data_IF_857878644217
#
_entry.id   IF_857878644217
#
_cell.length_a   1.000
_cell.length_b   1.000
_cell.length_c   1.000
_cell.angle_alpha   90.00
_cell.angle_beta   90.00
_cell.angle_gamma   90.00
#
_symmetry.space_group_name_H-M   'P 1'
#
loop_
_entity.id
_entity.type
_entity.pdbx_description
1 polymer ?
#
# COMPACT_ATOMS: atom_id res chain seq x y z
N UNK A 1 116.07 -28.32 -0.10
CA UNK A 1 115.54 -28.85 -0.35
C UNK A 1 114.51 -29.74 -0.18
N UNK A 2 113.42 -29.98 -0.72
CA UNK A 2 112.18 -30.24 -1.20
C UNK A 2 111.65 -31.99 -0.89
N UNK A 3 111.33 -32.43 0.59
CA UNK A 3 111.01 -33.68 0.73
C UNK A 3 109.43 -33.55 1.36
N UNK A 4 108.12 -33.93 0.23
CA UNK A 4 107.19 -33.76 0.62
C UNK A 4 107.09 -35.41 0.78
N UNK A 5 106.44 -35.92 1.63
CA UNK A 5 106.35 -36.84 2.32
C UNK A 5 104.77 -37.03 3.15
N UNK A 6 104.13 -37.01 1.99
CA UNK A 6 102.05 -37.17 2.42
C UNK A 6 101.89 -37.63 3.59
N UNK A 7 101.23 -36.47 4.22
CA UNK A 7 100.07 -37.34 5.65
C UNK A 7 99.22 -38.71 4.69
N UNK A 8 99.67 -39.60 5.29
CA UNK A 8 99.12 -40.74 4.68
C UNK A 8 97.80 -40.94 5.42
N UNK A 9 97.08 -40.48 4.47
CA UNK A 9 95.51 -40.30 4.08
C UNK A 9 94.68 -41.68 4.37
N UNK A 10 94.76 -42.05 5.16
CA UNK A 10 94.36 -43.35 5.71
C UNK A 10 92.69 -43.30 5.53
N UNK A 11 92.01 -42.24 5.58
CA UNK A 11 90.75 -41.96 4.82
C UNK A 11 90.13 -42.91 3.90
N UNK A 12 91.03 -43.22 2.94
CA UNK A 12 90.98 -43.93 1.40
C UNK A 12 91.02 -45.14 1.36
N UNK A 13 90.91 -46.12 2.66
CA UNK A 13 91.11 -47.53 2.89
C UNK A 13 89.77 -47.54 3.65
N UNK A 14 89.04 -47.45 2.79
CA UNK A 14 87.63 -47.98 3.95
C UNK A 14 87.66 -49.54 4.85
N UNK A 15 87.99 -49.45 5.85
CA UNK A 15 87.93 -50.25 6.90
C UNK A 15 86.58 -51.03 6.42
N UNK A 16 86.92 -52.50 5.82
CA UNK A 16 85.39 -52.96 5.26
C UNK A 16 84.51 -53.00 6.68
N UNK A 17 84.77 -53.04 7.74
CA UNK A 17 84.20 -53.44 9.20
C UNK A 17 82.93 -52.42 9.01
N UNK A 18 83.77 -50.92 9.00
CA UNK A 18 83.25 -49.29 8.94
C UNK A 18 81.90 -49.40 7.82
N UNK A 19 82.33 -49.87 6.90
CA UNK A 19 81.41 -49.09 5.25
C UNK A 19 80.09 -50.77 5.65
N UNK A 20 80.54 -52.03 6.06
CA UNK A 20 79.32 -53.07 6.37
C UNK A 20 78.58 -52.10 7.37
N UNK A 21 78.91 -51.83 8.76
CA UNK A 21 77.80 -51.50 9.82
C UNK A 21 77.60 -50.00 9.33
N UNK A 22 77.89 -48.79 8.02
CA UNK A 22 77.55 -47.84 7.77
C UNK A 22 76.33 -48.10 7.14
N UNK A 23 76.64 -49.28 6.26
CA UNK A 23 74.94 -49.56 4.82
C UNK A 23 74.31 -50.11 5.71
N UNK A 24 74.43 -51.03 6.68
CA UNK A 24 73.26 -51.47 7.57
C UNK A 24 72.93 -50.61 8.14
N UNK A 25 73.24 -49.55 8.77
CA UNK A 25 72.47 -48.31 9.80
C UNK A 25 71.72 -47.49 8.38
N UNK A 26 71.84 -47.31 6.99
CA UNK A 26 71.92 -46.68 5.90
C UNK A 26 70.58 -47.07 5.48
N UNK A 27 70.58 -48.47 5.64
CA UNK A 27 69.40 -49.12 4.98
C UNK A 27 67.72 -49.24 5.77
N UNK A 28 68.64 -49.44 7.62
CA UNK A 28 67.51 -49.41 8.58
C UNK A 28 66.69 -47.93 8.65
N UNK A 29 68.01 -47.31 8.33
CA UNK A 29 67.02 -45.56 8.43
C UNK A 29 66.07 -45.13 7.30
N UNK A 30 66.69 -45.94 5.91
CA UNK A 30 65.95 -45.50 4.65
C UNK A 30 64.96 -46.61 4.56
N UNK A 31 63.93 -47.86 5.48
CA UNK A 31 63.42 -48.44 5.10
C UNK A 31 62.48 -47.48 6.39
N UNK A 32 62.91 -47.32 7.56
CA UNK A 32 62.12 -46.43 8.33
C UNK A 32 61.69 -45.40 7.85
N UNK A 33 62.16 -44.34 7.22
CA UNK A 33 62.22 -43.04 6.42
C UNK A 33 60.89 -43.22 5.63
N UNK A 34 61.60 -44.16 4.40
CA UNK A 34 60.67 -44.67 3.10
C UNK A 34 58.99 -45.12 3.76
N UNK A 35 59.16 -45.73 5.32
CA UNK A 35 57.45 -46.41 5.75
C UNK A 35 57.20 -45.09 6.08
N UNK A 36 57.48 -44.32 7.20
CA UNK A 36 57.51 -43.45 8.20
C UNK A 36 57.03 -41.67 7.41
N UNK A 37 57.79 -41.39 6.27
CA UNK A 37 57.73 -40.41 6.04
C UNK A 37 56.66 -40.39 4.84
N UNK A 38 56.15 -41.07 3.69
CA UNK A 38 55.03 -41.34 2.48
C UNK A 38 53.90 -41.42 3.57
N UNK A 39 53.68 -41.63 4.60
CA UNK A 39 52.04 -41.77 5.41
C UNK A 39 51.96 -39.99 5.29
N UNK A 40 52.95 -39.20 6.23
CA UNK A 40 52.24 -37.95 6.73
C UNK A 40 52.46 -36.91 5.52
N UNK A 41 53.48 -37.28 4.17
CA UNK A 41 53.17 -36.44 2.81
C UNK A 41 52.12 -36.71 1.78
N UNK A 42 51.55 -37.72 1.41
CA UNK A 42 50.28 -38.04 1.11
C UNK A 42 49.00 -37.54 1.96
N UNK A 43 48.80 -37.50 3.42
CA UNK A 43 47.61 -37.34 3.85
C UNK A 43 47.72 -35.81 3.82
N UNK A 44 48.80 -35.77 3.75
CA UNK A 44 49.15 -33.27 3.50
C UNK A 44 48.65 -33.14 1.61
N UNK A 45 48.67 -33.87 0.90
CA UNK A 45 48.80 -33.65 -0.04
C UNK A 45 47.01 -34.12 -0.29
N UNK A 46 46.71 -35.19 0.09
CA UNK A 46 45.02 -35.00 0.00
C UNK A 46 44.40 -34.66 0.77
N UNK A 47 44.73 -33.79 2.34
CA UNK A 47 44.08 -33.10 3.06
C UNK A 47 43.95 -31.82 1.84
N UNK A 48 45.05 -31.25 1.17
CA UNK A 48 45.15 -29.75 0.41
C UNK A 48 44.26 -30.08 -0.66
N UNK A 49 44.05 -31.40 -1.30
CA UNK A 49 43.27 -31.82 -2.32
C UNK A 49 41.58 -31.85 -2.06
N UNK A 50 41.52 -32.19 -1.14
CA UNK A 50 40.25 -32.38 -0.96
C UNK A 50 39.84 -30.77 -0.52
N UNK A 51 40.74 -29.77 0.26
CA UNK A 51 40.22 -28.36 0.79
C UNK A 51 40.08 -27.65 -0.28
N UNK A 52 41.04 -27.95 -0.95
CA UNK A 52 40.53 -27.11 -2.45
C UNK A 52 39.32 -27.61 -3.22
N UNK A 53 39.07 -29.05 -3.42
CA UNK A 53 37.83 -29.18 -3.90
C UNK A 53 36.56 -28.81 -3.27
N UNK A 54 37.03 -28.49 -2.18
CA UNK A 54 35.73 -28.24 -0.89
C UNK A 54 35.63 -26.77 -1.42
N UNK A 55 36.51 -26.18 -1.22
CA UNK A 55 36.15 -24.69 -1.70
C UNK A 55 35.77 -24.49 -2.77
N UNK A 56 35.72 -25.37 -3.78
CA UNK A 56 35.61 -24.76 -5.63
C UNK A 56 34.34 -25.21 -5.46
N UNK A 57 33.77 -26.38 -5.05
CA UNK A 57 32.18 -26.44 -5.02
C UNK A 57 31.56 -25.80 -4.02
N UNK A 58 32.10 -24.95 -2.28
CA UNK A 58 31.01 -24.52 -2.19
C UNK A 58 31.14 -22.76 -3.23
N UNK A 59 32.28 -22.61 -3.52
CA UNK A 59 31.72 -21.43 -4.65
C UNK A 59 31.06 -21.34 -5.88
N UNK A 60 30.42 -22.60 -6.40
CA UNK A 60 29.92 -22.99 -7.13
C UNK A 60 28.54 -23.25 -6.55
N UNK A 61 28.51 -23.47 -5.33
CA UNK A 61 27.02 -23.70 -4.61
C UNK A 61 26.50 -21.91 -4.11
N UNK A 62 27.39 -20.73 -3.46
CA UNK A 62 27.29 -19.72 -3.97
C UNK A 62 27.37 -18.88 -4.78
N UNK A 63 27.43 -19.45 -5.99
CA UNK A 63 27.19 -18.96 -6.88
C UNK A 63 25.93 -19.11 -7.59
N UNK A 64 25.43 -20.49 -7.29
CA UNK A 64 24.19 -21.45 -7.53
C UNK A 64 23.13 -20.09 -6.70
N UNK A 65 23.08 -20.08 -5.88
CA UNK A 65 22.21 -19.44 -4.80
C UNK A 65 22.17 -17.82 -5.47
N UNK A 66 23.17 -17.31 -5.33
CA UNK A 66 23.01 -16.04 -5.81
C UNK A 66 22.45 -15.70 -7.17
N UNK A 67 22.62 -16.69 -8.02
CA UNK A 67 21.94 -17.06 -9.49
C UNK A 67 20.32 -16.81 -9.39
N UNK A 68 19.91 -17.83 -8.25
CA UNK A 68 19.02 -18.23 -7.84
C UNK A 68 18.08 -16.60 -7.05
N UNK A 69 18.74 -16.20 -6.26
CA UNK A 69 18.37 -15.58 -5.38
C UNK A 69 18.67 -13.81 -6.21
N UNK A 70 19.39 -13.85 -7.25
CA UNK A 70 18.93 -12.39 -8.38
C UNK A 70 17.57 -12.77 -9.03
N UNK A 71 17.43 -14.21 -9.38
CA UNK A 71 15.89 -14.00 -10.18
C UNK A 71 14.77 -14.28 -9.52
N UNK A 72 14.69 -14.62 -8.14
CA UNK A 72 13.95 -14.34 -7.29
C UNK A 72 13.63 -12.64 -6.95
N UNK A 73 14.70 -12.34 -6.84
CA UNK A 73 14.59 -10.91 -7.04
C UNK A 73 14.20 -10.29 -7.60
N UNK A 74 14.52 -10.32 -9.13
CA UNK A 74 13.84 -9.42 -10.76
C UNK A 74 12.24 -10.43 -10.12
N UNK A 75 12.46 -11.31 -10.31
CA UNK A 75 10.19 -11.96 -10.15
C UNK A 75 9.60 -11.14 -8.79
N UNK A 76 9.92 -10.95 -7.94
CA UNK A 76 9.35 -10.11 -6.56
C UNK A 76 9.64 -8.76 -7.50
N UNK A 77 10.75 -8.12 -7.52
CA UNK A 77 10.56 -6.56 -8.34
C UNK A 77 9.44 -6.46 -9.29
N UNK A 78 9.35 -7.86 -10.39
CA UNK A 78 8.17 -7.60 -11.19
C UNK A 78 7.09 -7.65 -10.72
N UNK A 79 6.43 -8.65 -10.11
CA UNK A 79 5.55 -8.84 -9.32
C UNK A 79 4.59 -7.77 -8.43
N UNK A 80 5.87 -6.60 -7.80
CA UNK A 80 5.40 -5.50 -6.70
C UNK A 80 4.93 -4.66 -7.33
N UNK A 81 5.67 -4.53 -8.85
CA UNK A 81 5.30 -3.33 -9.86
C UNK A 81 3.79 -3.73 -10.60
N UNK A 82 3.75 -4.42 -10.68
CA UNK A 82 2.17 -5.14 -11.50
C UNK A 82 1.51 -4.86 -10.34
N UNK A 83 1.77 -5.09 -8.87
CA UNK A 83 0.78 -5.55 -7.60
C UNK A 83 0.13 -3.49 -7.91
N UNK A 84 1.58 -3.09 -7.40
CA UNK A 84 1.84 -1.43 -7.47
C UNK A 84 0.81 -0.32 -8.63
N UNK A 85 0.69 -0.74 -9.92
CA UNK A 85 -0.18 -0.70 -11.09
C UNK A 85 -1.05 -0.96 -10.85
N UNK A 86 -1.55 -2.03 -10.32
CA UNK A 86 -3.40 -2.66 -10.15
C UNK A 86 -3.62 -1.43 -8.88
N UNK A 87 -3.00 -1.81 -7.60
CA UNK A 87 -3.38 -0.69 -6.57
C UNK A 87 -3.83 0.72 -7.27
N UNK A 88 -2.61 1.20 -8.18
CA UNK A 88 -3.32 2.56 -8.60
C UNK A 88 -4.52 2.45 -9.43
N UNK A 89 -4.02 1.86 -10.13
CA UNK A 89 -5.72 2.01 -11.18
C UNK A 89 -6.84 1.82 -10.59
N UNK A 90 -7.22 0.75 -9.67
CA UNK A 90 -8.19 0.75 -8.63
C UNK A 90 -8.45 1.61 -8.00
N UNK A 91 -7.68 2.67 -7.24
CA UNK A 91 -7.50 3.71 -6.59
C UNK A 91 -8.50 4.84 -7.22
N UNK A 92 -7.88 4.69 -8.34
CA UNK A 92 -8.02 5.99 -9.62
C UNK A 92 -9.78 5.47 -9.81
N UNK A 93 -9.60 4.03 -10.35
CA UNK A 93 -11.38 4.01 -10.67
C UNK A 93 -12.65 4.08 -9.49
N UNK A 94 -11.90 3.49 -8.28
CA UNK A 94 -12.53 3.68 -6.96
C UNK A 94 -12.94 5.24 -6.98
N UNK A 95 -11.68 6.32 -6.61
CA UNK A 95 -11.92 7.77 -7.04
C UNK A 95 -13.15 8.24 -7.85
N UNK A 96 -12.63 8.24 -9.15
CA UNK A 96 -13.73 8.11 -10.47
C UNK A 96 -15.21 7.66 -9.56
N UNK A 97 -15.75 6.27 -9.33
CA UNK A 97 -16.82 6.24 -8.63
C UNK A 97 -16.92 6.95 -7.56
N UNK A 98 -15.94 7.20 -6.88
CA UNK A 98 -17.30 8.11 -5.81
C UNK A 98 -17.21 9.55 -6.04
N UNK A 99 -16.10 10.34 -6.95
CA UNK A 99 -16.94 11.24 -7.17
C UNK A 99 -17.77 11.71 -8.05
N UNK A 100 -18.57 10.83 -9.12
CA UNK A 100 -19.93 10.57 -9.74
C UNK A 100 -21.06 10.33 -8.80
N UNK A 101 -20.41 9.27 -7.79
CA UNK A 101 -21.64 8.79 -6.99
C UNK A 101 -22.10 10.36 -5.90
N UNK A 102 -21.05 10.97 -5.41
CA UNK A 102 -21.04 12.13 -5.23
C UNK A 102 -21.81 13.27 -6.05
N UNK A 103 -21.75 13.61 -6.77
CA UNK A 103 -22.15 14.33 -7.92
C UNK A 103 -23.46 14.05 -8.29
N UNK A 104 -23.78 12.91 -8.32
CA UNK A 104 -25.67 11.83 -8.16
C UNK A 104 -25.86 11.98 -7.35
N UNK A 105 -25.12 12.12 -5.88
CA UNK A 105 -25.73 12.70 -5.02
C UNK A 105 -26.34 14.13 -4.55
N UNK A 106 -25.26 14.75 -4.68
CA UNK A 106 -25.65 16.27 -4.48
C UNK A 106 -26.69 16.92 -5.65
N UNK A 107 -26.97 16.38 -6.79
CA UNK A 107 -27.44 16.57 -7.67
C UNK A 107 -29.65 16.13 -7.49
N UNK A 108 -29.54 15.00 -6.63
CA UNK A 108 -30.67 13.99 -6.08
C UNK A 108 -31.01 15.24 -4.56
N UNK A 109 -30.57 15.91 -4.38
CA UNK A 109 -30.22 16.66 -2.75
C UNK A 109 -30.97 18.01 -3.47
N UNK A 110 -30.17 18.52 -4.23
CA UNK A 110 -30.68 19.96 -5.21
C UNK A 110 -31.75 19.80 -5.76
N UNK A 111 -32.10 18.39 -6.10
CA UNK A 111 -33.45 18.42 -6.52
C UNK A 111 -34.51 18.47 -5.68
N UNK A 112 -34.41 17.88 -4.46
CA UNK A 112 -34.92 17.43 -3.51
C UNK A 112 -35.56 18.98 -2.74
N UNK A 113 -34.44 19.95 -2.60
CA UNK A 113 -34.59 20.86 -2.15
C UNK A 113 -35.29 22.29 -2.98
N UNK A 114 -35.20 22.11 -4.47
CA UNK A 114 -36.14 23.27 -5.14
C UNK A 114 -37.51 22.49 -5.16
N UNK A 115 -37.94 21.57 -5.28
CA UNK A 115 -39.42 20.39 -4.96
C UNK A 115 -39.83 21.27 -3.47
N UNK A 116 -38.93 21.08 -2.87
CA UNK A 116 -39.56 21.64 -1.01
C UNK A 116 -39.42 23.32 -1.47
N UNK A 117 -38.67 23.89 -2.01
CA UNK A 117 -39.05 25.50 -2.19
C UNK A 117 -40.35 25.73 -3.10
N UNK A 118 -40.12 24.88 -4.43
CA UNK A 118 -41.86 24.96 -4.73
C UNK A 118 -43.10 24.94 -4.24
N UNK A 119 -42.80 23.86 -3.37
CA UNK A 119 -44.22 23.22 -2.32
C UNK A 119 -44.30 24.99 -1.51
N UNK A 120 -42.96 24.93 -1.14
CA UNK A 120 -43.43 26.24 0.00
C UNK A 120 -43.60 27.45 -0.84
N UNK A 121 -43.35 27.46 -1.27
CA UNK A 121 -43.53 29.03 -2.32
C UNK A 121 -45.19 29.03 -2.65
N UNK A 122 -45.92 27.65 -3.47
CA UNK A 122 -47.36 27.26 -3.50
C UNK A 122 -48.29 27.61 -2.25
N UNK A 123 -47.71 27.08 -0.68
CA UNK A 123 -48.44 27.22 0.61
C UNK A 123 -48.48 28.71 0.75
N UNK A 124 -46.98 29.53 0.69
CA UNK A 124 -47.07 30.71 0.83
C UNK A 124 -47.76 31.74 -0.05
N UNK A 125 -48.12 31.76 -1.17
CA UNK A 125 -49.41 31.56 -2.08
C UNK A 125 -50.74 31.94 -1.54
N UNK A 126 -51.08 30.09 -1.39
CA UNK A 126 -52.13 30.04 -0.53
C UNK A 126 -52.36 31.24 0.45
N UNK A 127 -51.56 30.56 1.46
CA UNK A 127 -51.85 31.60 2.68
C UNK A 127 -51.75 33.47 2.79
N UNK A 128 -51.02 33.83 1.57
CA UNK A 128 -51.04 35.37 0.80
C UNK A 128 -52.66 35.36 0.04
N UNK A 129 -53.00 35.07 -0.47
CA UNK A 129 -54.38 34.87 -0.94
C UNK A 129 -55.49 35.08 -0.11
N UNK A 130 -55.35 34.15 1.02
CA UNK A 130 -56.32 33.43 1.78
C UNK A 130 -56.60 35.03 2.59
N UNK A 131 -55.17 35.79 3.23
CA UNK A 131 -55.35 36.41 4.06
C UNK A 131 -55.80 37.79 3.14
N UNK A 132 -55.26 38.08 1.91
CA UNK A 132 -55.74 39.43 0.84
C UNK A 132 -57.10 39.23 0.74
N UNK A 133 -57.91 38.01 0.86
CA UNK A 133 -59.16 37.78 0.80
C UNK A 133 -60.50 38.13 1.76
N UNK A 134 -59.59 37.82 3.26
CA UNK A 134 -60.05 38.30 4.88
C UNK A 134 -59.87 39.94 4.74
N UNK A 135 -58.53 40.43 3.93
CA UNK A 135 -58.70 42.07 3.86
C UNK A 135 -59.68 42.92 2.99
N UNK A 136 -59.57 42.24 2.15
CA UNK A 136 -60.88 42.75 1.00
C UNK A 136 -61.84 42.53 1.51
N UNK A 137 -62.26 41.49 1.81
CA UNK A 137 -63.63 41.33 2.63
C UNK A 137 -64.27 42.29 3.80
N UNK A 138 -62.87 42.47 4.72
CA UNK A 138 -63.41 43.59 5.87
C UNK A 138 -63.30 44.90 5.26
N UNK A 139 -62.71 45.27 4.23
CA UNK A 139 -62.70 46.23 3.49
C UNK A 139 -64.28 46.50 3.09
N UNK A 140 -64.59 45.54 2.53
CA UNK A 140 -66.08 45.70 1.71
C UNK A 140 -67.12 45.79 2.82
N UNK A 141 -67.13 45.10 4.04
CA UNK A 141 -68.10 45.27 5.10
C UNK A 141 -67.90 46.55 5.90
N UNK A 142 -66.60 47.84 5.82
CA UNK A 142 -66.43 48.50 6.38
C UNK A 142 -67.03 49.68 5.36
N UNK A 143 -66.98 49.58 4.14
CA UNK A 143 -67.37 50.15 3.26
C UNK A 143 -69.12 50.19 3.02
N UNK A 144 -69.72 49.13 3.02
CA UNK A 144 -71.48 48.71 3.27
C UNK A 144 -71.92 49.57 4.08
N UNK A 145 -70.98 48.96 5.43
CA UNK A 145 -71.33 49.86 6.72
C UNK A 145 -71.91 51.33 6.84
N UNK A 146 -70.63 52.01 5.79
CA UNK A 146 -70.43 53.52 6.21
C UNK A 146 -71.97 53.83 4.89
N UNK A 147 -71.61 52.83 3.87
CA UNK A 147 -72.96 53.54 2.85
C UNK A 147 -74.44 53.23 3.52
N UNK A 148 -74.43 52.14 4.34
CA UNK A 148 -76.15 51.80 4.50
C UNK A 148 -76.05 53.05 5.81
N UNK A 149 -75.15 53.05 6.64
CA UNK A 149 -75.22 54.73 7.34
C UNK A 149 -75.55 55.60 6.95
N UNK A 150 -75.11 55.92 5.62
CA UNK A 150 -75.30 57.15 4.98
C UNK A 150 -76.93 57.32 4.67
N UNK A 151 -77.27 56.08 4.03
CA UNK A 151 -78.58 56.08 3.47
C UNK A 151 -79.50 55.90 4.25
N UNK A 152 -79.28 55.37 5.87
CA UNK A 152 -80.38 55.52 7.21
C UNK A 152 -80.38 56.78 7.71
N UNK A 153 -79.50 58.10 7.16
CA UNK A 153 -79.76 59.44 7.80
C UNK A 153 -81.40 60.08 7.76
N UNK A 154 -82.21 59.49 6.61
CA UNK A 154 -83.34 59.96 5.82
C UNK A 154 -84.56 59.12 6.97
N UNK A 155 -85.29 59.68 7.48
CA UNK A 155 -86.02 59.26 8.64
C UNK A 155 -87.59 58.61 7.49
N UNK A 156 -87.74 58.41 6.06
CA UNK A 156 -88.33 57.48 5.64
C UNK A 156 -87.39 56.72 5.40
N UNK A 157 -86.37 56.08 5.15
CA UNK A 157 -85.41 54.77 5.26
C UNK A 157 -85.43 53.84 6.09
N UNK A 158 -85.32 54.64 7.47
CA UNK A 158 -85.50 53.54 8.41
C UNK A 158 -86.85 53.58 8.84
N UNK A 159 -87.64 54.01 8.69
CA UNK A 159 -89.25 53.21 9.19
C UNK A 159 -89.07 51.94 8.10
N UNK A 160 -88.70 52.22 6.99
CA UNK A 160 -89.38 51.21 6.17
C UNK A 160 -88.03 49.87 6.54
N UNK A 161 -87.28 49.88 7.05
CA UNK A 161 -86.26 49.05 7.17
C UNK A 161 -86.88 48.29 8.63
N UNK A 162 -87.32 48.71 9.38
CA UNK A 162 -88.10 48.42 10.58
C UNK A 162 -88.99 47.65 9.76
N UNK A 163 -90.23 48.26 8.99
CA UNK A 163 -91.29 47.49 9.04
C UNK A 163 -90.46 46.42 7.51
N UNK A 164 -89.69 46.00 7.19
CA UNK A 164 -89.11 44.88 6.57
C UNK A 164 -88.46 43.94 7.36
N UNK A 165 -87.72 44.32 8.06
CA UNK A 165 -87.34 43.73 9.02
C UNK A 165 -88.24 42.89 10.02
N UNK A 166 -89.45 43.50 10.47
CA UNK A 166 -90.51 42.61 11.51
C UNK A 166 -91.09 42.17 10.53
N UNK A 167 -91.39 41.88 9.32
CA UNK A 167 -92.26 41.43 8.06
C UNK A 167 -91.09 39.89 7.83
N UNK A 168 -89.98 40.25 8.16
CA UNK A 168 -89.09 39.24 7.28
C UNK A 168 -88.90 37.96 9.03
N UNK A 169 -89.67 38.32 9.79
CA UNK A 169 -89.70 37.89 11.73
C UNK A 169 -90.79 36.93 11.56
N UNK A 170 -92.04 37.54 10.77
CA UNK A 170 -93.08 36.51 10.43
C UNK A 170 -93.23 35.58 9.50
#
# INVERSE_FOLDING_TARGET
MFNLFLVDFSVIKPDPGLLFWTTIFFLLVWIILGKVAFKPISKALTKRENDIQDSIDEAKLVQAQMAQLKEDNQRLLAEAREESTRIVAEAEAFAKKRRDDAVNEAKEAAQKVSENAQREIANMRDSAMADLKKEVGAMALDIAEKVIRKDLKSDATQKALVSELVNNLN
#
